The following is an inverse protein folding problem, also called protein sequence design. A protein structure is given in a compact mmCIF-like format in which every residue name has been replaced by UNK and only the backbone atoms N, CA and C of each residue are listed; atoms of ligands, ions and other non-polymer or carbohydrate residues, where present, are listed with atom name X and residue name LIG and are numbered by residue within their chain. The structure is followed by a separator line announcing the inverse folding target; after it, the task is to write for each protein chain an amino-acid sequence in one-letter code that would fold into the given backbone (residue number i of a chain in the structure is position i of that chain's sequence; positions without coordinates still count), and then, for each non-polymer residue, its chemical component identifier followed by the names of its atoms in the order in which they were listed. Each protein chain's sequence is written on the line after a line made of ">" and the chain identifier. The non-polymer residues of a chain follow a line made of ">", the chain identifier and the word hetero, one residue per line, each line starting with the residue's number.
data_IF_414709156339
#
_entry.id   IF_414709156339
#
_cell.length_a   1.000
_cell.length_b   1.000
_cell.length_c   1.000
_cell.angle_alpha   90.00
_cell.angle_beta   90.00
_cell.angle_gamma   90.00
#
_symmetry.space_group_name_H-M   'P 1'
#
loop_
_entity.id
_entity.type
_entity.pdbx_description
1 polymer ?
#
# COMPACT_ATOMS: atom_id res chain seq x y z
N UNK A 1 9.74 14.21 45.40
CA UNK A 1 9.90 13.52 43.89
C UNK A 1 8.69 13.39 43.37
N UNK A 2 8.82 14.16 42.34
CA UNK A 2 7.88 13.89 41.33
C UNK A 2 8.25 12.95 40.39
N UNK A 3 7.21 11.52 40.11
CA UNK A 3 7.85 10.27 39.33
C UNK A 3 7.34 10.94 38.28
N UNK A 4 8.16 11.27 37.10
CA UNK A 4 7.47 11.25 35.15
C UNK A 4 7.39 10.24 35.12
N UNK A 5 5.90 9.25 34.94
CA UNK A 5 5.48 8.08 34.27
C UNK A 5 6.20 8.26 32.64
N UNK A 6 7.30 7.96 32.59
CA UNK A 6 7.38 7.54 30.65
C UNK A 6 6.38 6.37 30.67
N UNK A 7 5.23 7.33 29.91
CA UNK A 7 4.28 6.43 28.43
C UNK A 7 5.51 5.70 27.45
N UNK A 8 5.81 4.24 27.46
CA UNK A 8 6.27 3.67 26.77
C UNK A 8 5.23 3.34 25.54
N UNK A 9 5.28 3.81 24.65
CA UNK A 9 4.32 3.14 23.17
C UNK A 9 3.38 4.49 22.78
N UNK A 10 3.60 5.29 21.54
CA UNK A 10 3.25 4.96 20.45
C UNK A 10 4.45 4.20 19.42
N UNK A 11 4.41 3.13 19.31
CA UNK A 11 5.76 2.87 18.09
C UNK A 11 5.30 2.60 16.57
N UNK A 12 4.02 2.18 16.76
CA UNK A 12 3.22 1.13 15.70
C UNK A 12 1.95 2.62 14.72
N UNK A 13 1.86 3.74 15.66
CA UNK A 13 0.85 4.33 14.83
C UNK A 13 2.18 5.57 14.34
N UNK A 14 3.44 5.93 15.04
CA UNK A 14 4.71 6.95 14.24
C UNK A 14 5.40 6.04 13.01
N UNK A 15 5.15 4.44 13.07
CA UNK A 15 5.81 4.36 11.88
C UNK A 15 5.15 3.81 10.45
N UNK A 16 3.69 3.42 10.55
CA UNK A 16 2.73 3.86 9.95
C UNK A 16 2.52 5.48 9.44
N UNK A 17 2.72 6.18 10.21
CA UNK A 17 2.58 7.58 9.88
C UNK A 17 3.50 8.08 9.10
N UNK A 18 5.07 7.59 9.09
CA UNK A 18 5.76 7.95 8.57
C UNK A 18 6.01 7.19 7.29
N UNK A 19 5.77 6.56 7.41
CA UNK A 19 5.53 5.00 5.49
C UNK A 19 3.85 6.02 4.73
N UNK A 20 3.11 6.38 5.83
CA UNK A 20 1.90 7.24 4.58
C UNK A 20 2.77 8.52 4.24
N UNK A 21 3.38 9.04 5.28
CA UNK A 21 4.28 10.22 4.85
C UNK A 21 5.43 9.97 3.23
N UNK A 22 6.08 8.91 3.32
CA UNK A 22 6.69 8.59 2.42
C UNK A 22 5.95 8.12 1.25
N UNK A 23 4.64 7.86 1.25
CA UNK A 23 3.71 7.29 -0.20
C UNK A 23 3.75 8.84 -0.43
N UNK A 24 2.96 9.93 0.64
CA UNK A 24 2.19 11.14 0.08
C UNK A 24 3.62 11.75 -0.24
N UNK A 25 4.83 12.03 -0.12
CA UNK A 25 5.78 12.58 -0.90
C UNK A 25 5.79 11.81 -2.65
N UNK A 26 5.91 10.50 -2.36
CA UNK A 26 6.29 9.92 -3.75
C UNK A 26 5.07 9.99 -4.83
N UNK A 27 3.83 10.05 -4.07
CA UNK A 27 2.47 10.53 -5.02
C UNK A 27 2.45 11.80 -5.57
N UNK A 28 3.24 12.57 -4.75
CA UNK A 28 3.74 13.90 -5.15
C UNK A 28 4.44 14.41 -6.50
N UNK A 29 5.45 13.56 -6.40
CA UNK A 29 6.31 13.58 -7.19
C UNK A 29 5.89 12.54 -9.06
N UNK A 30 4.86 11.52 -8.50
CA UNK A 30 4.34 10.61 -9.81
C UNK A 30 3.45 12.24 -10.20
N UNK A 31 2.80 12.95 -9.71
CA UNK A 31 2.02 13.97 -10.05
C UNK A 31 2.64 15.06 -10.90
N UNK A 32 4.15 15.42 -9.99
CA UNK A 32 4.72 16.14 -11.29
C UNK A 32 5.45 15.57 -12.05
N UNK A 33 5.48 14.12 -12.56
CA UNK A 33 5.86 13.58 -13.70
C UNK A 33 5.06 13.73 -14.54
N UNK A 34 3.28 13.17 -14.41
CA UNK A 34 2.58 13.35 -15.49
C UNK A 34 1.66 14.74 -15.58
N UNK A 35 2.29 15.43 -15.00
CA UNK A 35 2.23 17.41 -15.59
C UNK A 35 3.02 17.18 -16.30
N UNK A 36 4.47 16.38 -16.46
CA UNK A 36 5.59 16.65 -17.84
C UNK A 36 4.52 15.80 -19.39
N UNK A 37 4.40 14.94 -18.64
CA UNK A 37 3.79 13.84 -20.25
C UNK A 37 2.67 14.29 -20.32
N UNK A 38 1.79 15.45 -19.89
CA UNK A 38 0.33 15.97 -20.67
C UNK A 38 1.20 16.82 -21.49
N UNK A 39 2.39 17.60 -21.14
CA UNK A 39 2.92 18.14 -22.08
C UNK A 39 3.03 17.43 -23.70
N UNK A 40 3.56 15.92 -23.67
CA UNK A 40 4.17 15.70 -24.76
C UNK A 40 2.31 14.71 -25.08
N UNK A 41 1.31 15.07 -25.00
CA UNK A 41 -0.34 14.65 -25.27
C UNK A 41 -0.12 13.11 -24.21
N UNK A 42 0.72 12.34 -23.90
CA UNK A 42 -0.09 11.30 -23.16
C UNK A 42 -0.41 11.40 -22.06
N UNK A 43 -1.39 10.54 -22.22
CA UNK A 43 -2.61 10.36 -20.90
C UNK A 43 -2.11 9.16 -19.94
N UNK A 44 -1.91 9.56 -18.71
CA UNK A 44 -1.51 8.62 -17.52
C UNK A 44 -2.55 8.67 -16.77
N UNK A 45 -3.01 7.15 -16.24
CA UNK A 45 -3.77 7.24 -14.63
C UNK A 45 -3.13 5.78 -13.85
N UNK A 46 -2.89 6.37 -12.84
CA UNK A 46 -2.53 5.28 -11.59
C UNK A 46 -3.39 5.56 -10.45
N UNK A 47 -3.42 4.08 -9.93
CA UNK A 47 -4.34 3.93 -8.74
C UNK A 47 -3.05 3.20 -8.23
N UNK A 48 -3.40 4.18 -6.54
CA UNK A 48 -2.59 3.36 -5.72
C UNK A 48 -3.37 2.82 -4.29
N UNK A 49 -2.95 1.59 -3.72
CA UNK A 49 -3.83 1.54 -2.34
C UNK A 49 -2.79 1.24 -1.75
N UNK A 50 -2.73 2.25 -0.40
CA UNK A 50 -1.84 1.58 0.92
C UNK A 50 -2.72 1.72 2.32
N UNK A 51 -2.50 0.39 3.18
CA UNK A 51 -3.46 0.19 3.85
C UNK A 51 -5.02 0.28 3.20
N UNK A 52 -5.85 1.47 3.84
CA UNK A 52 -7.25 1.63 3.76
C UNK A 52 -7.50 2.27 2.51
N UNK A 53 -6.34 2.95 2.28
CA UNK A 53 -6.24 4.89 1.22
C UNK A 53 -5.97 4.19 -0.15
N UNK A 54 -7.26 4.66 -0.77
CA UNK A 54 -6.37 5.16 -2.26
C UNK A 54 -6.79 6.27 -3.14
N UNK A 55 -5.26 6.10 -3.46
CA UNK A 55 -4.88 7.46 -4.50
C UNK A 55 -5.22 7.58 -6.20
N UNK A 56 -5.15 8.44 -6.37
CA UNK A 56 -5.27 8.45 -7.86
C UNK A 56 -4.34 9.87 -8.17
N UNK A 57 -3.76 9.74 -9.27
CA UNK A 57 -2.66 10.39 -9.87
C UNK A 57 -2.64 10.13 -11.04
N UNK A 58 -2.40 11.03 -11.94
CA UNK A 58 -2.99 11.14 -13.49
C UNK A 58 -2.40 12.47 -14.00
N UNK A 59 -2.87 12.53 -15.68
CA UNK A 59 -3.14 13.61 -16.53
C UNK A 59 -4.20 14.28 -16.22
N UNK A 60 -4.91 15.09 -16.48
CA UNK A 60 -6.66 15.67 -16.22
C UNK A 60 -7.40 14.35 -16.91
N UNK A 61 -7.04 14.57 -18.09
CA UNK A 61 -8.07 12.94 -18.55
C UNK A 61 -8.36 11.98 -18.31
N UNK A 62 -6.85 11.11 -17.73
CA UNK A 62 -6.82 10.16 -16.84
C UNK A 62 -7.32 10.08 -15.70
N UNK A 63 -7.27 11.08 -14.48
CA UNK A 63 -7.74 10.98 -13.22
C UNK A 63 -9.23 11.15 -13.42
N UNK A 64 -10.17 12.09 -14.77
CA UNK A 64 -11.05 11.99 -14.46
C UNK A 64 -12.06 10.79 -15.02
N UNK A 65 -11.34 9.83 -15.91
CA UNK A 65 -11.92 8.69 -16.43
C UNK A 65 -11.88 7.94 -14.94
N UNK A 66 -10.64 7.57 -14.23
CA UNK A 66 -10.85 6.85 -12.88
C UNK A 66 -11.50 7.13 -12.16
N UNK A 67 -11.89 8.78 -12.06
CA UNK A 67 -12.58 8.82 -11.06
C UNK A 67 -13.77 8.95 -11.42
N UNK A 68 -14.63 8.84 -12.45
CA UNK A 68 -16.08 8.82 -12.61
C UNK A 68 -16.32 7.17 -12.91
N UNK A 69 -15.27 6.01 -13.24
CA UNK A 69 -15.45 4.80 -13.27
C UNK A 69 -14.21 4.59 -11.94
N UNK A 70 -15.41 4.13 -10.57
CA UNK A 70 -14.95 3.91 -9.52
C UNK A 70 -15.26 1.96 -9.07
N UNK A 71 -15.49 2.00 -10.04
CA UNK A 71 -15.40 0.22 -10.46
C UNK A 71 -13.84 -0.15 -10.39
N UNK A 72 -13.29 0.83 -11.24
CA UNK A 72 -12.21 0.32 -11.51
C UNK A 72 -11.11 0.34 -10.17
N UNK A 73 -11.71 1.55 -9.19
CA UNK A 73 -10.49 1.72 -8.10
C UNK A 73 -11.17 0.48 -6.90
N UNK A 74 -12.19 -0.04 -6.90
CA UNK A 74 -13.00 -1.06 -6.37
C UNK A 74 -12.54 -2.55 -6.53
N UNK A 75 -12.41 -2.55 -7.86
CA UNK A 75 -12.10 -3.71 -8.17
C UNK A 75 -9.98 -4.26 -8.19
N UNK A 76 -9.64 -3.35 -8.13
CA UNK A 76 -7.97 -3.31 -7.90
C UNK A 76 -8.08 -3.33 -6.17
N UNK A 77 -8.42 -2.44 -5.50
CA UNK A 77 -8.34 -2.54 -4.14
C UNK A 77 -8.65 -4.36 -3.91
N UNK A 78 -9.85 -4.65 -4.27
CA UNK A 78 -10.14 -6.20 -3.94
C UNK A 78 -9.11 -7.31 -4.15
N UNK A 79 -8.49 -6.84 -5.73
CA UNK A 79 -7.50 -7.68 -6.29
C UNK A 79 -6.14 -7.37 -5.38
N UNK A 80 -6.16 -6.43 -4.46
CA UNK A 80 -4.85 -6.46 -3.62
C UNK A 80 -4.98 -7.32 -2.21
N UNK A 81 -6.27 -6.82 -1.89
CA UNK A 81 -6.61 -7.55 -0.46
C UNK A 81 -6.66 -9.42 -0.87
N UNK A 82 -7.04 -9.83 -2.27
CA UNK A 82 -7.01 -11.10 -2.32
C UNK A 82 -5.49 -11.70 -2.25
N UNK A 83 -4.82 -10.81 -3.10
CA UNK A 83 -3.38 -11.27 -3.18
C UNK A 83 -2.19 -11.35 -2.24
N UNK A 84 -2.71 -10.29 -0.85
CA UNK A 84 -2.28 -10.65 0.30
C UNK A 84 -2.44 -11.32 1.50
N UNK A 85 -3.86 -11.81 0.75
CA UNK A 85 -4.16 -13.04 1.54
C UNK A 85 -3.75 -14.30 0.78
N UNK A 86 -3.77 -14.47 -0.02
CA UNK A 86 -3.04 -15.59 -1.05
C UNK A 86 -1.65 -16.00 -0.47
N UNK A 87 -0.78 -14.70 -0.24
CA UNK A 87 0.37 -14.47 0.32
C UNK A 87 0.88 -14.98 1.87
N UNK A 88 -0.16 -14.36 2.21
CA UNK A 88 0.02 -14.81 3.88
C UNK A 88 -0.63 -16.22 4.10
N UNK A 89 -1.06 -17.49 3.37
CA UNK A 89 -1.74 -18.34 3.16
C UNK A 89 -0.22 -19.17 2.54
N UNK A 90 0.15 -18.89 1.47
CA UNK A 90 1.45 -19.50 1.22
C UNK A 90 2.40 -19.14 2.42
N UNK A 91 2.58 -18.45 2.80
CA UNK A 91 3.67 -18.49 4.08
C UNK A 91 3.05 -19.34 5.02
N UNK A 92 1.67 -19.40 5.44
CA UNK A 92 1.47 -20.36 6.30
C UNK A 92 1.87 -21.65 5.79
N UNK A 93 1.44 -22.23 4.77
CA UNK A 93 2.08 -23.55 4.20
C UNK A 93 3.32 -23.46 4.44
N UNK A 94 4.39 -22.99 4.02
CA UNK A 94 5.63 -23.27 4.31
C UNK A 94 6.34 -23.27 5.64
N UNK A 95 5.63 -22.36 6.49
CA UNK A 95 6.19 -23.19 8.50
C UNK A 95 5.64 -24.19 8.75
N UNK A 96 4.64 -24.08 7.99
CA UNK A 96 3.81 -26.11 8.68
C UNK A 96 4.53 -27.39 8.17
N UNK A 97 5.32 -27.16 6.83
CA UNK A 97 6.12 -27.84 6.31
C UNK A 97 7.59 -28.47 6.68
N UNK A 98 8.01 -27.07 7.37
CA UNK A 98 9.38 -27.19 8.07
C UNK A 98 9.31 -27.67 9.24
N UNK A 99 8.15 -27.39 10.21
CA UNK A 99 7.47 -28.03 11.93
C UNK A 99 8.00 -29.68 11.39
N UNK A 100 7.32 -30.30 10.69
CA UNK A 100 7.09 -31.09 10.54
C UNK A 100 8.51 -32.48 9.94
N UNK A 101 9.71 -31.64 9.34
CA UNK A 101 10.96 -31.79 9.48
C UNK A 101 11.79 -31.96 10.10
N UNK A 102 11.64 -31.36 11.44
CA UNK A 102 12.85 -31.56 12.38
C UNK A 102 12.39 -32.77 13.81
N UNK A 103 11.28 -33.55 13.28
CA UNK A 103 11.49 -35.29 13.58
C UNK A 103 11.65 -36.35 13.14
N UNK A 104 12.54 -36.84 12.92
CA UNK A 104 13.10 -38.37 13.15
C UNK A 104 14.76 -38.08 13.33
N UNK A 105 14.51 -38.37 14.72
CA UNK A 105 15.95 -38.89 15.50
C UNK A 105 15.52 -39.52 16.67
N UNK A 106 14.84 -40.84 17.07
CA UNK A 106 15.00 -41.53 18.06
C UNK A 106 14.94 -42.93 17.52
#
# INVERSE_FOLDING_TARGET
>A
MAQVAMSTLPVEDEESSESRMVVTFLMSALESMCKELAKSKAEVACIAVYETDVFVVGTERGRAFVNTRKDFQKDFVKYCVEEEEKAAEMHKMKSTTQANRMSVDA
#
